data_IF_499186502780
#
_entry.id   IF_499186502780
#
_cell.length_a   1.000
_cell.length_b   1.000
_cell.length_c   1.000
_cell.angle_alpha   90.00
_cell.angle_beta   90.00
_cell.angle_gamma   90.00
#
_symmetry.space_group_name_H-M   'P 1'
#
loop_
_entity.id
_entity.type
_entity.pdbx_description
1 polymer ?
#
# COMPACT_ATOMS: atom_id res chain seq x y z
N UNK A 1 -35.65 9.68 -2.16
CA UNK A 1 -34.78 10.50 -0.95
C UNK A 1 -33.77 9.56 -0.79
N UNK A 2 -34.18 8.40 -0.45
CA UNK A 2 -32.87 6.89 -0.02
C UNK A 2 -31.91 6.65 -0.57
N UNK A 3 -31.60 6.89 -1.99
CA UNK A 3 -30.83 6.78 -3.23
C UNK A 3 -29.71 7.10 -2.84
N UNK A 4 -30.08 8.53 -2.96
CA UNK A 4 -29.17 9.84 -2.34
C UNK A 4 -28.88 9.77 -1.06
N UNK A 5 -28.92 8.96 -0.52
CA UNK A 5 -27.98 8.94 0.97
C UNK A 5 -27.46 7.99 1.00
N UNK A 6 -27.63 6.67 0.68
CA UNK A 6 -27.02 5.79 0.38
C UNK A 6 -25.65 6.15 -0.38
N UNK A 7 -25.47 7.02 -1.65
CA UNK A 7 -24.55 6.94 -2.23
C UNK A 7 -23.42 8.25 -1.69
N UNK A 8 -24.12 8.78 -0.55
CA UNK A 8 -23.09 9.94 -0.37
C UNK A 8 -22.43 8.93 1.03
N UNK A 9 -23.09 8.38 1.73
CA UNK A 9 -22.65 6.79 3.05
C UNK A 9 -21.60 5.99 2.02
N UNK A 10 -21.68 5.64 0.77
CA UNK A 10 -20.49 5.17 0.39
C UNK A 10 -19.47 5.78 -0.09
N UNK A 11 -19.63 6.82 -0.47
CA UNK A 11 -18.60 7.98 -0.94
C UNK A 11 -17.72 8.07 0.48
N UNK A 12 -18.40 7.95 1.46
CA UNK A 12 -17.54 8.79 2.79
C UNK A 12 -17.06 7.40 3.29
N UNK A 13 -17.29 6.26 3.23
CA UNK A 13 -16.53 5.10 3.52
C UNK A 13 -15.50 4.53 2.78
N UNK A 14 -15.75 5.11 1.42
CA UNK A 14 -14.41 4.97 0.41
C UNK A 14 -13.31 5.93 0.79
N UNK A 15 -13.82 6.98 0.91
CA UNK A 15 -12.85 8.06 1.26
C UNK A 15 -12.02 7.90 2.40
N UNK A 16 -12.66 7.31 3.83
CA UNK A 16 -12.00 6.43 4.96
C UNK A 16 -11.37 4.74 4.90
N UNK A 17 -12.14 4.31 3.67
CA UNK A 17 -11.17 3.20 3.72
C UNK A 17 -9.97 3.38 3.20
N UNK A 18 -10.23 3.88 1.59
CA UNK A 18 -8.55 4.15 0.79
C UNK A 18 -7.94 4.66 2.14
N UNK A 19 -6.56 4.16 2.71
CA UNK A 19 -5.19 4.63 3.52
C UNK A 19 -4.84 5.51 2.44
N UNK A 20 -5.17 6.57 2.20
CA UNK A 20 -4.76 7.47 1.69
C UNK A 20 -3.51 7.93 2.31
N UNK A 21 -2.85 7.31 3.73
CA UNK A 21 -1.38 7.14 4.07
C UNK A 21 -1.12 6.17 4.00
N UNK A 22 -1.31 4.91 3.14
CA UNK A 22 -0.99 3.44 3.15
C UNK A 22 0.71 3.44 2.23
N UNK A 23 1.24 4.69 1.46
CA UNK A 23 2.73 3.96 1.06
C UNK A 23 3.16 5.49 0.59
N UNK A 24 4.10 5.99 0.87
CA UNK A 24 5.20 7.10 0.38
C UNK A 24 5.68 6.55 -1.15
N UNK A 25 5.38 6.81 -2.21
CA UNK A 25 6.45 6.50 -3.26
C UNK A 25 7.86 6.13 -2.97
N UNK A 26 8.28 6.52 -2.23
CA UNK A 26 10.17 5.89 -1.40
C UNK A 26 9.98 5.14 -0.96
N UNK A 27 9.09 4.59 -0.17
CA UNK A 27 8.40 3.40 0.16
C UNK A 27 8.37 2.40 -0.51
N UNK A 28 7.13 2.61 -1.32
CA UNK A 28 6.94 1.90 -2.86
C UNK A 28 8.12 1.14 -3.43
N UNK A 29 9.11 2.15 -3.78
CA UNK A 29 10.21 1.91 -4.49
C UNK A 29 11.30 0.61 -3.64
N UNK A 30 11.25 1.27 -2.25
CA UNK A 30 12.09 0.50 -1.29
C UNK A 30 11.54 -0.94 -1.21
N UNK A 31 10.66 -1.28 -1.50
CA UNK A 31 9.60 -2.78 -0.88
C UNK A 31 9.46 -3.57 -2.18
N UNK A 32 8.85 -2.81 -3.67
CA UNK A 32 8.48 -3.18 -5.16
C UNK A 32 10.02 -2.96 -6.06
N UNK A 33 10.63 -2.35 -5.95
CA UNK A 33 11.64 -2.06 -6.97
C UNK A 33 13.25 -2.45 -6.47
N UNK A 34 13.68 -3.70 -7.19
CA UNK A 34 15.10 -3.75 -6.84
C UNK A 34 15.53 -4.21 -8.27
N UNK A 35 16.12 -3.76 -8.97
CA UNK A 35 16.75 -4.05 -10.33
C UNK A 35 17.48 -5.11 -10.52
N UNK A 36 18.57 -5.45 -9.02
CA UNK A 36 19.42 -6.33 -9.21
C UNK A 36 18.49 -7.75 -7.96
N UNK A 37 17.74 -7.60 -8.24
CA UNK A 37 16.89 -8.85 -7.37
C UNK A 37 17.34 -10.41 -7.23
N UNK A 38 17.73 -10.83 -6.83
CA UNK A 38 18.31 -12.35 -7.45
C UNK A 38 17.16 -12.94 -6.37
N UNK A 39 16.57 -13.89 -6.88
CA UNK A 39 15.80 -15.18 -5.90
C UNK A 39 16.10 -15.62 -4.89
N UNK A 40 17.53 -16.28 -4.62
CA UNK A 40 18.16 -16.71 -3.92
C UNK A 40 18.36 -15.34 -2.84
N UNK A 41 18.11 -14.38 -2.84
CA UNK A 41 18.62 -13.30 -1.76
C UNK A 41 16.95 -12.77 -1.32
N UNK A 42 16.07 -13.39 -1.70
CA UNK A 42 14.57 -12.84 -1.08
C UNK A 42 14.50 -12.83 0.26
N UNK A 43 14.93 -13.55 1.21
CA UNK A 43 15.32 -13.48 3.01
C UNK A 43 16.04 -12.42 3.26
N UNK A 44 17.34 -12.23 2.63
CA UNK A 44 18.26 -11.37 3.03
C UNK A 44 18.24 -10.20 2.74
N UNK A 45 17.31 -9.77 1.62
CA UNK A 45 17.18 -8.33 0.98
C UNK A 45 15.69 -7.71 1.93
N UNK A 46 15.05 -8.74 2.18
CA UNK A 46 13.94 -8.87 2.68
C UNK A 46 13.97 -8.11 4.45
N UNK A 47 15.07 -8.27 4.92
CA UNK A 47 15.31 -8.36 6.21
C UNK A 47 16.19 -7.03 6.32
N UNK A 48 16.87 -6.62 5.21
CA UNK A 48 18.01 -5.66 5.39
C UNK A 48 17.11 -4.40 4.66
N UNK A 49 16.35 -4.36 3.71
CA UNK A 49 15.13 -3.53 3.71
C UNK A 49 14.12 -3.34 4.54
N UNK A 50 13.96 -3.76 5.81
CA UNK A 50 13.24 -3.76 7.04
C UNK A 50 11.44 -3.74 6.33
N UNK A 51 11.28 -4.66 5.06
CA UNK A 51 9.92 -4.68 4.48
C UNK A 51 8.93 -5.11 5.86
N UNK A 52 9.46 -6.02 6.84
CA UNK A 52 8.47 -6.49 7.37
C UNK A 52 8.93 -6.48 9.22
N UNK A 53 9.07 -5.26 9.00
CA UNK A 53 9.42 -4.49 10.93
C UNK A 53 8.14 -4.88 11.79
#
# INVERSE_FOLDING_TARGET
>A
MEIRVFSLILLLVLSAALPAEAQTWEKFKKKHIYPDMREDACTDMTKERKINS
#
